data_IF_837763460115
#
_entry.id   IF_837763460115
#
_cell.length_a   1.000
_cell.length_b   1.000
_cell.length_c   1.000
_cell.angle_alpha   90.00
_cell.angle_beta   90.00
_cell.angle_gamma   90.00
#
_symmetry.space_group_name_H-M   'P 1'
#
loop_
_entity.id
_entity.type
_entity.pdbx_description
1 polymer ?
#
# COMPACT_ATOMS: atom_id res chain seq x y z
N UNK A 1 -4.81 -12.49 -28.64
CA UNK A 1 -4.34 -12.45 -27.12
C UNK A 1 -3.78 -12.97 -26.81
N UNK A 2 -1.92 -12.79 -26.43
CA UNK A 2 -0.81 -13.64 -26.41
C UNK A 2 -0.66 -14.30 -24.68
N UNK A 3 -0.09 -14.86 -24.35
CA UNK A 3 0.40 -15.51 -23.53
C UNK A 3 0.38 -13.83 -22.49
N UNK A 4 1.16 -13.45 -22.70
CA UNK A 4 1.43 -12.00 -22.17
C UNK A 4 -0.04 -11.63 -21.41
N UNK A 5 -0.54 -11.03 -22.53
CA UNK A 5 -1.96 -10.30 -22.27
C UNK A 5 -2.74 -11.31 -21.19
N UNK A 6 -2.69 -12.56 -21.49
CA UNK A 6 -3.81 -13.67 -20.85
C UNK A 6 -3.32 -13.47 -19.20
N UNK A 7 -1.62 -13.30 -19.24
CA UNK A 7 -1.02 -13.22 -17.30
C UNK A 7 -1.60 -11.85 -16.81
N UNK A 8 -1.30 -10.51 -17.74
CA UNK A 8 -1.96 -9.38 -16.98
C UNK A 8 -3.30 -9.18 -16.69
N UNK A 9 -4.28 -9.72 -17.45
CA UNK A 9 -5.79 -9.51 -17.51
C UNK A 9 -5.84 -10.56 -16.11
N UNK A 10 -5.19 -11.58 -16.23
CA UNK A 10 -5.42 -12.73 -14.60
C UNK A 10 -4.93 -11.93 -13.50
N UNK A 11 -3.73 -11.18 -13.45
CA UNK A 11 -3.00 -10.29 -12.59
C UNK A 11 -3.54 -9.58 -12.18
N UNK A 12 -4.42 -8.73 -13.01
CA UNK A 12 -5.33 -7.70 -12.48
C UNK A 12 -6.42 -7.84 -11.92
N UNK A 13 -6.82 -8.94 -12.59
CA UNK A 13 -8.04 -9.63 -11.92
C UNK A 13 -7.88 -10.05 -10.37
N UNK A 14 -6.83 -11.13 -10.50
CA UNK A 14 -6.21 -11.43 -8.82
C UNK A 14 -6.02 -10.45 -7.97
N UNK A 15 -4.93 -9.07 -8.50
CA UNK A 15 -5.07 -7.73 -7.45
C UNK A 15 -5.90 -7.34 -7.21
N UNK A 16 -7.12 -7.20 -8.08
CA UNK A 16 -8.70 -6.41 -7.65
C UNK A 16 -9.11 -7.48 -6.65
N UNK A 17 -9.00 -8.58 -6.61
CA UNK A 17 -9.88 -9.27 -5.51
C UNK A 17 -8.96 -9.86 -4.42
N UNK A 18 -7.51 -9.61 -4.61
CA UNK A 18 -6.74 -9.80 -3.14
C UNK A 18 -6.88 -8.63 -2.63
N UNK A 19 -6.96 -7.06 -3.25
CA UNK A 19 -7.39 -6.24 -2.65
C UNK A 19 -8.54 -5.65 -1.91
N UNK A 20 -9.85 -5.88 -2.38
CA UNK A 20 -11.12 -6.35 -1.63
C UNK A 20 -11.37 -7.47 -0.68
N UNK A 21 -10.67 -8.55 -0.49
CA UNK A 21 -10.55 -9.27 0.40
C UNK A 21 -9.83 -8.95 1.38
N UNK A 22 -8.54 -8.28 1.31
CA UNK A 22 -8.09 -7.98 2.34
C UNK A 22 -8.79 -6.69 3.57
N UNK A 23 -9.70 -5.60 2.81
CA UNK A 23 -10.46 -5.22 3.32
C UNK A 23 -11.87 -5.88 4.28
N UNK A 24 -12.78 -6.62 2.91
CA UNK A 24 -13.71 -7.20 3.59
C UNK A 24 -13.44 -8.16 4.77
N UNK A 25 -12.42 -9.28 4.92
CA UNK A 25 -12.10 -10.03 5.67
C UNK A 25 -11.70 -9.35 7.33
N UNK A 26 -10.78 -8.71 7.40
CA UNK A 26 -10.94 -7.27 8.37
C UNK A 26 -12.36 -6.74 9.09
N UNK A 27 -12.95 -6.67 8.22
CA UNK A 27 -14.22 -5.92 8.59
C UNK A 27 -15.08 -6.79 9.21
N UNK A 28 -15.23 -8.12 8.34
CA UNK A 28 -16.41 -8.85 8.68
C UNK A 28 -15.55 -9.80 10.06
N UNK A 29 -14.65 -9.69 10.04
CA UNK A 29 -14.02 -10.57 11.46
C UNK A 29 -13.76 -10.00 12.09
N UNK A 30 -13.68 -8.11 12.28
CA UNK A 30 -14.10 -6.82 13.68
C UNK A 30 -15.43 -6.78 14.17
N UNK A 31 -16.64 -7.40 13.55
CA UNK A 31 -17.92 -6.86 13.74
C UNK A 31 -18.41 -7.65 14.80
N UNK A 32 -17.70 -8.51 15.28
CA UNK A 32 -17.79 -9.20 16.56
C UNK A 32 -17.66 -8.87 17.92
N UNK A 33 -16.58 -7.85 17.81
CA UNK A 33 -15.37 -7.59 18.84
C UNK A 33 -15.26 -5.88 18.38
N UNK A 34 -16.10 -4.93 19.12
CA UNK A 34 -15.95 -3.67 18.88
C UNK A 34 -14.48 -2.78 18.97
N UNK A 35 -13.86 -3.22 20.09
CA UNK A 35 -12.71 -3.15 20.47
C UNK A 35 -11.40 -3.88 19.60
N UNK A 36 -11.94 -4.46 18.54
CA UNK A 36 -10.85 -4.95 17.21
C UNK A 36 -10.98 -4.05 16.65
N UNK A 37 -12.17 -3.44 15.84
CA UNK A 37 -12.69 -2.96 15.08
C UNK A 37 -11.81 -1.33 15.02
N UNK A 38 -11.81 -0.42 16.57
CA UNK A 38 -11.04 0.58 17.04
C UNK A 38 -9.81 0.42 16.64
N UNK A 39 -8.79 -0.79 16.59
CA UNK A 39 -8.00 -1.17 16.59
C UNK A 39 -7.31 -1.33 15.36
N UNK A 40 -8.32 -1.94 14.11
CA UNK A 40 -8.37 -2.07 12.70
C UNK A 40 -8.44 -0.71 12.23
N UNK A 41 -9.16 0.64 12.73
CA UNK A 41 -9.61 1.69 12.56
C UNK A 41 -8.27 2.46 12.32
N UNK A 42 -7.90 2.74 13.64
CA UNK A 42 -6.78 2.88 13.75
C UNK A 42 -5.48 2.83 13.35
N UNK A 43 -5.09 1.93 12.94
CA UNK A 43 -4.19 0.88 11.65
C UNK A 43 -4.25 1.73 10.33
N UNK A 44 -5.77 1.15 10.01
CA UNK A 44 -6.07 2.32 8.24
C UNK A 44 -6.23 3.48 8.39
N UNK A 45 -6.20 4.46 9.95
CA UNK A 45 -5.66 5.84 9.76
C UNK A 45 -4.47 6.01 9.88
N UNK A 46 -3.50 5.32 10.27
CA UNK A 46 -1.83 5.31 10.31
C UNK A 46 -1.78 5.52 9.09
N UNK A 47 -2.13 4.21 8.39
CA UNK A 47 -1.83 3.91 6.76
C UNK A 47 -2.20 5.31 5.70
N UNK A 48 -3.28 6.07 5.71
CA UNK A 48 -4.12 7.17 5.12
C UNK A 48 -2.87 8.17 5.67
N UNK A 49 -3.05 8.63 7.00
CA UNK A 49 -1.46 9.64 7.33
C UNK A 49 -0.49 9.76 6.41
N UNK A 50 0.59 8.14 6.23
CA UNK A 50 1.40 8.36 5.66
C UNK A 50 1.51 8.00 4.37
N UNK A 51 0.49 8.08 3.83
CA UNK A 51 -0.18 7.90 2.21
C UNK A 51 0.04 9.00 2.13
N UNK A 52 -0.89 10.51 3.02
CA UNK A 52 -0.66 11.97 2.83
C UNK A 52 0.56 12.38 2.69
N UNK A 53 1.19 12.21 3.44
CA UNK A 53 2.71 12.62 4.12
C UNK A 53 3.65 12.17 2.06
N UNK A 54 3.29 10.54 2.26
CA UNK A 54 4.39 10.09 0.64
C UNK A 54 3.82 10.75 -0.01
N UNK A 55 2.40 10.97 -0.63
CA UNK A 55 2.08 12.00 -1.63
C UNK A 55 2.35 13.24 -1.80
N UNK A 56 2.24 13.94 -0.61
CA UNK A 56 2.64 15.33 -0.23
C UNK A 56 4.36 15.35 -1.03
N UNK A 57 5.08 14.72 -0.58
CA UNK A 57 6.04 14.90 -1.13
C UNK A 57 6.67 14.02 -2.29
N UNK A 58 5.76 13.09 -2.79
CA UNK A 58 5.78 12.67 -4.02
C UNK A 58 6.00 13.82 -5.21
N UNK A 59 7.19 13.97 -6.13
CA UNK A 59 6.78 14.92 -7.47
C UNK A 59 5.84 14.22 -8.20
N UNK A 60 5.66 15.22 -9.26
CA UNK A 60 4.71 15.11 -10.26
C UNK A 60 5.24 14.93 -11.81
N UNK A 61 6.30 14.79 -11.91
CA UNK A 61 7.27 14.84 -13.12
C UNK A 61 6.86 13.89 -14.22
N UNK A 62 6.25 14.25 -15.11
CA UNK A 62 6.07 13.45 -16.50
C UNK A 62 7.50 13.40 -17.09
N UNK A 63 7.73 12.16 -17.28
CA UNK A 63 9.15 12.08 -18.54
C UNK A 63 8.82 11.60 -19.95
N UNK A 64 9.53 11.42 -20.25
CA UNK A 64 9.20 11.09 -21.90
C UNK A 64 8.45 9.81 -22.02
N UNK A 65 9.12 8.99 -21.40
CA UNK A 65 8.78 7.56 -20.97
C UNK A 65 7.40 7.43 -20.45
N UNK A 66 6.31 8.30 -20.28
CA UNK A 66 5.26 8.31 -19.16
C UNK A 66 4.23 8.69 -20.47
N UNK A 67 4.61 9.40 -21.48
CA UNK A 67 3.33 9.77 -22.65
C UNK A 67 3.00 8.47 -23.38
N UNK A 68 3.93 7.37 -23.49
CA UNK A 68 3.38 6.10 -24.15
C UNK A 68 2.31 5.32 -23.43
N UNK A 69 1.95 5.69 -22.01
CA UNK A 69 1.74 5.51 -20.72
C UNK A 69 0.03 5.93 -20.53
N UNK A 70 0.07 7.26 -21.87
CA UNK A 70 -0.65 8.82 -21.05
C UNK A 70 -0.67 9.14 -19.47
N UNK A 71 0.50 9.17 -19.23
CA UNK A 71 0.45 9.31 -17.54
C UNK A 71 0.41 10.84 -17.50
N UNK A 72 -0.25 11.26 -16.71
CA UNK A 72 -0.27 12.89 -16.42
C UNK A 72 0.34 12.86 -15.45
N UNK A 73 0.21 14.08 -14.54
CA UNK A 73 1.23 14.59 -13.49
C UNK A 73 0.04 14.19 -12.39
N UNK A 74 -0.93 14.11 -12.40
CA UNK A 74 -1.63 13.82 -10.97
C UNK A 74 -1.82 12.49 -10.94
N UNK A 75 -1.26 11.66 -12.10
CA UNK A 75 -1.51 9.91 -12.14
C UNK A 75 0.04 9.86 -11.97
N UNK A 76 0.84 10.27 -12.11
CA UNK A 76 2.27 10.05 -11.78
C UNK A 76 2.58 10.62 -10.64
N UNK A 77 1.76 11.38 -9.76
CA UNK A 77 2.05 12.08 -8.36
C UNK A 77 1.54 10.92 -7.58
N UNK A 78 0.57 10.40 -8.22
CA UNK A 78 -0.41 9.33 -7.11
C UNK A 78 0.74 8.04 -7.29
N UNK A 79 1.32 7.55 -8.17
CA UNK A 79 2.00 6.60 -8.50
C UNK A 79 3.15 6.41 -7.47
N UNK A 80 3.88 7.77 -7.90
CA UNK A 80 5.16 8.05 -6.70
C UNK A 80 4.63 8.19 -5.47
N UNK A 81 3.34 8.94 -4.92
CA UNK A 81 3.03 8.79 -3.43
C UNK A 81 2.97 7.29 -3.08
N UNK A 82 2.67 6.40 -3.69
CA UNK A 82 2.13 4.87 -3.40
C UNK A 82 3.78 3.83 -3.31
N UNK A 83 4.55 4.36 -4.33
CA UNK A 83 6.03 3.67 -3.82
C UNK A 83 6.54 4.34 -3.26
N UNK A 84 6.36 5.69 -2.65
CA UNK A 84 6.95 6.53 -1.79
C UNK A 84 6.76 5.59 -0.19
N UNK A 85 5.77 5.36 -0.44
CA UNK A 85 4.63 4.51 1.16
C UNK A 85 5.30 3.41 1.10
N UNK A 86 5.23 2.97 0.01
CA UNK A 86 5.68 1.13 0.15
C UNK A 86 7.44 1.00 0.62
N UNK A 87 8.25 1.96 0.39
CA UNK A 87 9.54 2.15 0.26
C UNK A 87 9.46 2.81 2.23
N UNK A 88 8.47 3.92 2.37
CA UNK A 88 8.80 3.81 3.64
C UNK A 88 8.13 2.75 4.98
N UNK A 89 6.98 2.58 4.50
CA UNK A 89 6.64 1.18 5.17
C UNK A 89 7.96 -0.11 5.25
N UNK A 90 8.26 -0.44 4.51
CA UNK A 90 8.95 -1.45 3.89
C UNK A 90 10.54 -0.88 5.16
N UNK A 91 10.80 0.26 5.42
CA UNK A 91 11.94 0.71 6.16
C UNK A 91 11.41 0.78 7.75
N UNK A 92 10.35 0.81 7.97
CA UNK A 92 9.20 0.82 9.43
C UNK A 92 9.50 -0.30 9.62
N UNK A 93 8.62 -1.11 8.90
CA UNK A 93 8.87 -2.50 9.00
C UNK A 93 10.67 -3.46 9.10
N UNK A 94 11.62 -3.15 8.65
CA UNK A 94 12.45 -3.85 8.91
C UNK A 94 12.74 -3.04 10.45
N UNK A 95 13.24 -2.22 10.65
CA UNK A 95 12.82 -1.29 11.50
C UNK A 95 12.45 -1.65 12.62
N UNK A 96 10.99 -2.13 12.99
CA UNK A 96 10.45 -2.44 14.04
C UNK A 96 11.18 -4.18 13.96
N UNK A 97 11.06 -5.18 13.48
CA UNK A 97 11.94 -6.38 13.27
C UNK A 97 13.15 -6.16 14.48
N UNK A 98 13.95 -5.78 13.85
CA UNK A 98 15.23 -5.43 14.47
C UNK A 98 14.89 -4.79 16.13
N UNK A 99 14.20 -3.97 16.05
CA UNK A 99 13.81 -3.19 17.22
C UNK A 99 12.94 -4.40 18.37
N UNK A 100 12.38 -4.93 17.66
CA UNK A 100 11.61 -6.51 18.31
C UNK A 100 12.97 -7.33 18.99
N UNK A 101 13.73 -7.61 17.94
CA UNK A 101 14.71 -9.00 18.18
C UNK A 101 15.88 -8.35 19.40
N UNK A 102 15.96 -7.26 19.01
CA UNK A 102 17.13 -6.77 19.80
C UNK A 102 16.20 -6.44 21.81
N UNK A 103 15.08 -6.16 21.52
CA UNK A 103 14.53 -6.01 22.69
C UNK A 103 13.84 -6.77 23.20
N UNK A 104 14.24 -8.42 22.52
CA UNK A 104 13.94 -9.53 23.36
C UNK A 104 15.24 -9.95 23.86
N UNK A 105 16.16 -9.94 23.03
CA UNK A 105 17.49 -10.21 23.59
C UNK A 105 18.10 -9.38 24.55
N UNK A 106 17.75 -8.51 24.57
CA UNK A 106 18.14 -7.75 26.14
C UNK A 106 17.60 -7.74 27.29
N UNK A 107 16.21 -8.39 27.13
CA UNK A 107 14.86 -8.42 27.99
C UNK A 107 15.18 -9.90 28.95
#
# INVERSE_FOLDING_TARGET
>A
MDLIDVALYVSYTLTILAGLAAIVFPIINSVSDPKSMVKAGAGLLALVVIFLISWAISGNEVRASYEEFEIGATLSKFIGGLLTMTYALTVIALGGIVYTEVSKAIK
#
